data_IF_449991210776
#
_entry.id   IF_449991210776
#
_cell.length_a   1.000
_cell.length_b   1.000
_cell.length_c   1.000
_cell.angle_alpha   90.00
_cell.angle_beta   90.00
_cell.angle_gamma   90.00
#
_symmetry.space_group_name_H-M   'P 1'
#
loop_
_entity.id
_entity.type
_entity.pdbx_description
1 polymer ?
#
# COMPACT_ATOMS: atom_id res chain seq x y z
N UNK A 1 13.41 20.05 -8.18
CA UNK A 1 14.22 19.07 -8.03
C UNK A 1 15.55 19.43 -7.50
N UNK A 2 15.35 20.65 -6.76
CA UNK A 2 16.68 20.84 -5.30
C UNK A 2 16.03 20.28 -3.87
N UNK A 3 14.63 19.93 -3.76
CA UNK A 3 14.43 19.77 -2.70
C UNK A 3 14.63 18.24 -1.89
N UNK A 4 15.29 17.35 -2.65
CA UNK A 4 15.93 15.96 -2.28
C UNK A 4 17.56 15.99 -1.46
N UNK A 5 18.26 17.26 -1.47
CA UNK A 5 19.60 16.98 -1.25
C UNK A 5 20.08 17.44 0.27
N UNK A 6 18.74 17.47 1.12
CA UNK A 6 19.12 17.95 2.37
C UNK A 6 19.04 17.12 3.48
N UNK A 7 19.86 16.44 3.87
CA UNK A 7 20.30 15.84 5.54
C UNK A 7 20.32 13.98 5.52
N UNK A 8 21.60 14.14 4.94
CA UNK A 8 22.27 13.06 4.73
C UNK A 8 22.53 12.18 6.44
N UNK A 9 22.77 13.36 7.28
CA UNK A 9 23.56 13.39 9.00
C UNK A 9 22.28 12.27 9.64
N UNK A 10 21.49 12.07 9.32
CA UNK A 10 20.43 11.16 10.53
C UNK A 10 20.80 9.67 10.74
N UNK A 11 21.59 9.03 9.46
CA UNK A 11 21.47 7.58 9.19
C UNK A 11 22.92 7.00 9.48
N UNK A 12 23.83 8.27 10.19
CA UNK A 12 25.60 7.65 10.31
C UNK A 12 25.27 7.21 11.88
N UNK A 13 23.94 6.90 12.72
CA UNK A 13 24.19 6.55 14.42
C UNK A 13 23.27 5.57 14.50
N UNK A 14 23.58 4.69 13.51
CA UNK A 14 23.10 3.17 13.76
C UNK A 14 24.17 2.05 13.49
N UNK A 15 24.98 2.69 14.04
CA UNK A 15 26.29 0.81 15.34
C UNK A 15 25.72 0.99 16.04
N UNK A 16 24.56 0.01 16.53
CA UNK A 16 24.59 -0.69 17.79
C UNK A 16 24.71 -1.80 17.43
N UNK A 17 25.83 -2.10 17.52
CA UNK A 17 26.27 -3.53 18.05
C UNK A 17 25.93 -4.25 19.08
N UNK A 18 24.41 -4.21 19.04
CA UNK A 18 24.07 -4.89 20.01
C UNK A 18 23.59 -6.70 20.19
N UNK A 19 24.71 -7.04 20.37
CA UNK A 19 24.20 -8.25 21.06
C UNK A 19 23.11 -8.87 21.22
N UNK A 20 22.48 -9.69 20.26
CA UNK A 20 21.20 -10.05 20.39
C UNK A 20 21.19 -10.97 22.10
N UNK A 21 20.60 -10.90 23.14
CA UNK A 21 20.37 -11.73 23.65
C UNK A 21 19.95 -12.69 23.36
N UNK A 22 20.69 -14.12 23.34
CA UNK A 22 19.31 -15.02 22.90
C UNK A 22 18.27 -15.81 24.06
N UNK A 23 18.50 -14.90 24.98
CA UNK A 23 17.90 -15.36 26.35
C UNK A 23 16.34 -14.10 26.84
N UNK A 24 15.71 -13.62 25.59
CA UNK A 24 14.57 -13.10 25.76
C UNK A 24 13.97 -12.77 24.55
N UNK A 25 13.21 -14.20 24.49
CA UNK A 25 12.29 -14.12 23.16
C UNK A 25 10.96 -13.27 22.95
N UNK A 26 11.00 -12.75 24.82
CA UNK A 26 9.14 -12.15 24.39
C UNK A 26 9.67 -10.71 24.45
N UNK A 27 10.96 -10.41 24.21
CA UNK A 27 11.50 -8.94 24.21
C UNK A 27 10.66 -8.41 22.93
N UNK A 28 9.99 -7.30 23.15
CA UNK A 28 8.86 -6.16 21.54
C UNK A 28 10.02 -6.12 20.83
N UNK A 29 11.30 -5.64 20.95
CA UNK A 29 12.54 -5.09 20.30
C UNK A 29 12.88 -6.25 18.96
N UNK A 30 12.62 -7.49 19.55
CA UNK A 30 13.12 -8.52 18.70
C UNK A 30 12.08 -9.43 18.16
N UNK A 31 10.71 -8.57 18.39
CA UNK A 31 9.58 -8.98 16.93
C UNK A 31 9.78 -8.52 15.83
N UNK A 32 9.49 -9.24 14.95
CA UNK A 32 10.10 -8.93 13.67
C UNK A 32 8.27 -8.47 13.20
N UNK A 33 7.40 -8.89 13.73
CA UNK A 33 6.12 -8.90 13.68
C UNK A 33 5.57 -7.39 14.26
N UNK A 34 6.57 -7.00 15.18
CA UNK A 34 6.72 -5.42 15.53
C UNK A 34 7.16 -4.46 14.83
N UNK A 35 8.45 -5.04 13.96
CA UNK A 35 8.68 -4.19 13.09
C UNK A 35 8.41 -3.77 12.38
N UNK A 36 7.44 -4.84 11.12
CA UNK A 36 6.33 -4.95 10.53
C UNK A 36 4.82 -3.48 10.88
N UNK A 37 4.62 -3.83 12.12
CA UNK A 37 3.49 -3.50 12.73
C UNK A 37 4.10 -1.50 12.68
N UNK A 38 4.92 -1.32 13.38
CA UNK A 38 5.56 -0.03 13.30
C UNK A 38 5.73 0.62 12.22
N UNK A 39 6.55 -0.23 10.99
CA UNK A 39 6.75 0.58 9.83
C UNK A 39 5.71 0.87 8.63
N UNK A 40 4.45 0.20 9.01
CA UNK A 40 3.06 0.18 8.67
C UNK A 40 2.27 1.01 8.89
N UNK A 41 2.21 1.23 10.23
CA UNK A 41 2.11 2.79 11.00
C UNK A 41 2.49 4.01 10.53
N UNK A 42 3.77 3.81 10.60
CA UNK A 42 4.68 5.40 9.77
C UNK A 42 4.31 5.33 8.14
N UNK A 43 4.29 4.25 7.62
CA UNK A 43 4.16 4.31 5.98
C UNK A 43 2.30 4.67 5.74
N UNK A 44 1.08 4.73 6.77
CA UNK A 44 -0.12 5.24 6.44
C UNK A 44 -0.04 6.67 6.78
N UNK A 45 0.88 6.80 8.12
CA UNK A 45 1.05 8.17 8.87
C UNK A 45 1.36 9.42 7.27
N UNK A 46 2.41 8.43 7.04
CA UNK A 46 2.64 9.41 5.53
C UNK A 46 1.92 9.59 4.32
N UNK A 47 1.30 8.53 3.95
CA UNK A 47 0.42 7.80 2.88
C UNK A 47 -1.21 9.04 3.33
N UNK A 48 -1.21 8.99 4.40
CA UNK A 48 -2.62 9.92 5.16
C UNK A 48 -2.14 11.51 4.48
N UNK A 49 -0.75 12.21 4.45
CA UNK A 49 -0.45 13.49 4.28
C UNK A 49 -0.56 13.56 2.31
N UNK A 50 0.16 12.41 1.82
CA UNK A 50 0.19 12.54 0.37
C UNK A 50 -1.11 12.67 -0.12
N UNK A 51 -1.82 11.47 0.16
CA UNK A 51 -3.24 11.25 -0.24
C UNK A 51 -4.52 12.34 0.23
N UNK A 52 -4.28 13.17 0.70
CA UNK A 52 -4.76 13.95 1.49
C UNK A 52 -5.56 15.14 0.07
N UNK A 53 -5.09 15.41 -1.27
CA UNK A 53 -5.03 16.45 -2.03
C UNK A 53 -6.28 15.70 -3.21
N UNK A 54 -5.89 14.03 -3.05
CA UNK A 54 -7.05 13.32 -3.69
C UNK A 54 -8.46 12.83 -3.28
N UNK A 55 -8.79 13.22 -1.73
CA UNK A 55 -9.32 13.10 -0.53
C UNK A 55 -9.61 11.17 -0.90
N UNK A 56 -8.15 10.38 -0.82
CA UNK A 56 -8.21 9.06 -0.85
C UNK A 56 -8.04 8.66 0.78
N UNK A 57 -8.08 7.73 1.37
CA UNK A 57 -7.54 6.92 2.39
C UNK A 57 -6.30 5.91 1.08
N UNK A 58 -5.18 5.64 2.14
CA UNK A 58 -4.50 4.28 2.16
C UNK A 58 -5.27 3.23 1.01
N UNK A 59 -6.06 2.00 2.12
CA UNK A 59 -6.72 1.33 1.33
C UNK A 59 -7.31 1.99 -0.05
N UNK A 60 -8.21 3.27 0.10
CA UNK A 60 -8.69 3.44 -1.19
C UNK A 60 -7.65 3.72 -2.55
N UNK A 61 -6.56 3.86 -2.38
CA UNK A 61 -5.48 4.24 -3.18
C UNK A 61 -4.94 3.27 -3.69
N UNK A 62 -5.20 1.76 -3.09
CA UNK A 62 -4.99 0.41 -3.42
C UNK A 62 -5.76 0.15 -4.19
N UNK A 63 -7.08 -0.17 -4.06
CA UNK A 63 -8.02 -0.06 -5.06
C UNK A 63 -7.73 0.47 -6.18
N UNK A 64 -7.48 2.06 -6.43
CA UNK A 64 -7.79 2.80 -7.46
C UNK A 64 -5.96 2.11 -8.16
N UNK A 65 -4.83 1.97 -7.34
CA UNK A 65 -3.76 1.40 -8.07
C UNK A 65 -4.59 0.15 -9.12
N UNK A 66 -5.01 -0.54 -8.94
CA UNK A 66 -5.37 -2.15 -9.10
C UNK A 66 -6.89 -1.64 -10.34
N UNK A 67 -7.32 -0.64 -10.27
CA UNK A 67 -8.02 -0.37 -11.95
C UNK A 67 -7.63 0.22 -12.49
N UNK A 68 -6.33 1.52 -12.22
CA UNK A 68 -5.78 1.64 -13.11
C UNK A 68 -4.27 1.32 -14.37
N UNK A 69 -4.27 0.24 -13.50
CA UNK A 69 -3.32 -0.95 -13.95
C UNK A 69 -4.15 -2.01 -14.82
N UNK A 70 -5.70 -2.56 -14.19
CA UNK A 70 -6.75 -3.29 -15.13
C UNK A 70 -8.01 -2.34 -14.71
N UNK A 71 -8.61 -1.75 -15.85
CA UNK A 71 -9.61 -1.58 -15.60
C UNK A 71 -11.20 -2.59 -15.77
N UNK A 72 -12.30 -2.54 -15.38
CA UNK A 72 -13.18 -3.59 -15.58
C UNK A 72 -12.58 -5.28 -14.61
N UNK A 73 -12.69 -5.17 -13.67
CA UNK A 73 -12.05 -6.26 -12.63
C UNK A 73 -13.06 -6.35 -12.03
N UNK A 74 -13.82 -7.42 -11.66
CA UNK A 74 -14.50 -8.38 -10.16
C UNK A 74 -14.19 -7.70 -9.10
N UNK A 75 -15.02 -7.62 -8.32
CA UNK A 75 -14.74 -7.51 -6.96
C UNK A 75 -13.67 -8.74 -6.44
N UNK A 76 -14.20 -9.61 -6.70
CA UNK A 76 -12.96 -11.04 -6.12
C UNK A 76 -11.84 -10.75 -6.55
N UNK A 77 -11.44 -10.60 -7.77
CA UNK A 77 -10.04 -10.23 -8.42
C UNK A 77 -9.44 -9.03 -8.06
N UNK A 78 -10.39 -8.00 -7.28
CA UNK A 78 -9.82 -6.54 -6.71
C UNK A 78 -9.30 -7.50 -5.29
N UNK A 79 -9.54 -8.15 -4.77
CA UNK A 79 -9.75 -8.78 -3.37
C UNK A 79 -8.67 -9.79 -3.58
N UNK A 80 -8.61 -10.51 -4.55
CA UNK A 80 -7.09 -11.17 -4.84
C UNK A 80 -6.23 -10.51 -4.76
N UNK A 81 -6.33 -9.72 -5.87
CA UNK A 81 -4.94 -8.72 -5.58
C UNK A 81 -4.28 -7.89 -4.79
N UNK A 82 -5.41 -7.18 -3.25
CA UNK A 82 -5.40 -6.64 -2.57
C UNK A 82 -4.77 -7.55 -1.07
N UNK A 83 -5.50 -8.99 -1.30
CA UNK A 83 -5.31 -9.96 0.19
C UNK A 83 -6.53 -9.36 0.91
N UNK A 84 -7.87 -9.36 0.47
CA UNK A 84 -8.85 -8.47 1.12
C UNK A 84 -10.05 -9.44 1.29
N UNK A 85 -10.65 -9.92 2.15
CA UNK A 85 -12.04 -10.64 1.88
C UNK A 85 -13.06 -9.55 1.36
N UNK A 86 -14.55 -9.56 1.02
CA UNK A 86 -15.35 -9.23 0.61
C UNK A 86 -16.31 -8.34 1.66
N UNK A 87 -16.19 -8.51 3.13
CA UNK A 87 -16.39 -7.94 4.31
C UNK A 87 -15.32 -6.14 4.26
N UNK A 88 -14.56 -6.79 3.92
CA UNK A 88 -13.62 -5.49 3.96
C UNK A 88 -13.37 -4.70 2.57
N UNK A 89 -13.71 -5.03 1.40
CA UNK A 89 -13.68 -4.45 0.20
C UNK A 89 -14.85 -3.90 -0.04
N UNK A 90 -15.89 -4.49 0.18
CA UNK A 90 -17.05 -3.62 -0.36
C UNK A 90 -17.56 -2.06 0.23
N UNK A 91 -16.93 -1.81 1.87
CA UNK A 91 -17.32 -0.65 2.19
C UNK A 91 -16.61 0.48 1.20
N UNK A 92 -15.02 -0.25 1.07
CA UNK A 92 -14.09 0.84 0.30
C UNK A 92 -14.57 1.04 -1.17
N UNK A 93 -15.20 0.00 -1.53
CA UNK A 93 -15.84 -0.03 -2.89
C UNK A 93 -16.76 0.71 -2.90
N UNK A 94 -17.72 0.67 -2.12
CA UNK A 94 -18.87 2.12 -2.16
C UNK A 94 -18.69 3.10 -1.55
N UNK A 95 -17.58 3.66 -0.73
CA UNK A 95 -17.27 5.05 -0.86
C UNK A 95 -16.39 5.53 -1.66
N UNK A 96 -15.59 4.78 -2.67
CA UNK A 96 -15.35 5.03 -3.76
C UNK A 96 -16.48 5.28 -5.03
N UNK A 97 -17.66 4.81 -5.12
CA UNK A 97 -18.59 4.76 -5.95
C UNK A 97 -19.09 6.23 -5.65
N UNK A 98 -19.33 6.02 -4.10
CA UNK A 98 -20.30 7.42 -3.46
C UNK A 98 -19.54 9.03 -4.07
N UNK A 99 -18.04 8.59 -4.00
CA UNK A 99 -17.09 9.82 -4.67
C UNK A 99 -17.18 9.78 -6.01
N UNK A 100 -17.60 9.46 -6.88
CA UNK A 100 -17.68 9.15 -7.83
C UNK A 100 -16.54 8.44 -8.86
N UNK A 101 -15.51 8.04 -8.40
CA UNK A 101 -14.24 7.65 -9.00
C UNK A 101 -14.97 5.98 -9.64
N UNK A 102 -15.61 5.45 -9.18
CA UNK A 102 -15.49 4.13 -10.12
C UNK A 102 -17.41 3.90 -10.16
N UNK A 103 -17.51 3.00 -10.78
CA UNK A 103 -18.92 2.25 -10.62
C UNK A 103 -19.23 0.83 -10.63
N UNK A 104 -20.08 0.28 -10.08
CA UNK A 104 -19.89 -1.52 -10.01
C UNK A 104 -21.85 -1.68 -10.72
N UNK A 105 -21.29 -2.65 -11.46
CA UNK A 105 -22.21 -2.79 -12.18
C UNK A 105 -22.32 -5.05 -12.11
N UNK A 106 -23.31 -5.42 -12.56
CA UNK A 106 -23.39 -6.75 -12.58
C UNK A 106 -23.03 -6.84 -13.78
N UNK A 107 -21.79 -8.01 -13.55
CA UNK A 107 -21.72 -8.98 -14.63
C UNK A 107 -22.25 -8.93 -16.30
N UNK A 108 -22.48 -8.76 -17.25
CA UNK A 108 -23.53 -9.60 -17.89
C UNK A 108 -22.39 -10.79 -18.43
N UNK A 109 -21.56 -11.43 -18.31
CA UNK A 109 -21.68 -13.06 -18.67
C UNK A 109 -21.54 -13.88 -17.43
N UNK A 110 -22.05 -13.02 -16.21
CA UNK A 110 -22.33 -13.74 -14.94
C UNK A 110 -22.98 -13.49 -14.02
N UNK A 111 -24.04 -12.97 -13.80
CA UNK A 111 -24.81 -12.02 -12.78
C UNK A 111 -24.41 -12.02 -11.26
N UNK A 112 -23.83 -13.11 -10.73
CA UNK A 112 -23.18 -13.47 -9.48
C UNK A 112 -22.45 -12.82 -9.07
N UNK A 113 -21.37 -12.48 -10.45
CA UNK A 113 -20.32 -11.17 -9.94
C UNK A 113 -20.47 -9.75 -10.33
N UNK A 114 -19.96 -9.13 -9.39
CA UNK A 114 -19.80 -7.64 -9.43
C UNK A 114 -18.86 -7.04 -10.42
N UNK A 115 -18.50 -6.47 -11.54
CA UNK A 115 -17.62 -6.24 -12.14
C UNK A 115 -17.17 -4.98 -11.93
N UNK A 116 -16.26 -4.35 -11.85
CA UNK A 116 -16.09 -2.57 -10.74
C UNK A 116 -15.48 -1.61 -12.49
N UNK A 117 -15.51 -0.63 -12.67
CA UNK A 117 -15.21 0.18 -13.29
C UNK A 117 -14.73 1.24 -13.26
N UNK A 118 -14.06 1.83 -13.90
CA UNK A 118 -13.74 3.69 -13.23
C UNK A 118 -14.46 4.90 -14.13
N UNK A 119 -14.54 5.59 -13.56
CA UNK A 119 -15.25 6.94 -14.08
C UNK A 119 -14.46 7.32 -14.92
N UNK A 120 -14.64 8.59 -15.86
CA UNK A 120 -13.52 9.30 -16.27
C UNK A 120 -12.83 10.32 -15.04
N UNK A 121 -13.79 10.72 -14.22
CA UNK A 121 -13.09 11.11 -12.98
C UNK A 121 -12.10 10.35 -12.25
N UNK A 122 -12.21 8.94 -12.13
CA UNK A 122 -11.48 8.04 -11.56
C UNK A 122 -10.31 7.84 -12.12
N UNK A 123 -10.42 7.97 -13.72
CA UNK A 123 -9.31 7.26 -14.58
C UNK A 123 -8.28 8.77 -14.70
N UNK A 124 -9.14 10.41 -14.52
CA UNK A 124 -8.40 11.58 -14.53
C UNK A 124 -7.53 11.87 -13.01
N UNK A 125 -7.62 10.86 -12.32
CA UNK A 125 -7.29 11.28 -10.76
C UNK A 125 -5.73 10.14 -10.68
N UNK A 126 -5.98 9.73 -11.58
CA UNK A 126 -4.42 8.80 -11.91
C UNK A 126 -3.27 9.56 -12.11
N UNK A 127 -3.49 10.94 -12.98
CA UNK A 127 -2.43 11.91 -13.52
C UNK A 127 -2.03 12.76 -11.84
N UNK A 128 -2.60 12.82 -10.99
CA UNK A 128 -2.39 13.77 -9.72
C UNK A 128 -1.73 12.96 -9.26
N UNK A 129 -1.56 11.28 -8.75
CA UNK A 129 -1.73 10.29 -8.65
C UNK A 129 0.16 9.84 -8.51
N UNK A 130 0.77 10.10 -9.60
CA UNK A 130 2.04 9.58 -10.38
C UNK A 130 3.31 10.06 -9.65
N UNK A 131 2.79 11.14 -8.63
CA UNK A 131 4.36 11.75 -7.89
C UNK A 131 4.32 11.05 -6.60
N UNK A 132 2.92 10.39 -6.04
CA UNK A 132 3.07 9.18 -5.13
C UNK A 132 4.59 8.67 -4.56
N UNK A 133 4.51 7.63 -5.48
CA UNK A 133 5.64 6.92 -5.39
C UNK A 133 7.21 7.04 -4.89
N UNK A 134 7.56 7.86 -5.60
CA UNK A 134 8.22 8.85 -6.06
C UNK A 134 8.89 9.67 -4.37
N UNK A 135 7.74 10.47 -4.03
CA UNK A 135 7.19 11.11 -2.85
C UNK A 135 7.97 9.98 -1.74
N UNK A 136 7.04 9.13 -1.36
CA UNK A 136 7.23 7.84 -0.84
C UNK A 136 8.75 7.60 -0.76
N UNK A 137 9.40 7.25 -1.75
CA UNK A 137 11.13 6.87 -2.16
C UNK A 137 12.03 8.02 -1.29
N UNK A 138 11.87 8.93 -1.56
CA UNK A 138 12.15 10.39 -1.00
C UNK A 138 11.92 10.55 0.66
N UNK A 139 11.22 9.96 0.88
CA UNK A 139 10.81 10.26 2.68
C UNK A 139 11.53 8.96 2.97
N UNK A 140 11.52 7.55 2.71
CA UNK A 140 11.93 6.46 2.93
C UNK A 140 13.96 6.61 3.33
N UNK A 141 14.13 7.80 2.62
CA UNK A 141 15.48 7.77 2.26
C UNK A 141 16.16 6.62 1.91
N UNK A 142 15.82 5.50 1.11
CA UNK A 142 16.46 4.62 0.57
C UNK A 142 16.77 4.46 -0.98
N UNK A 143 17.78 4.01 -1.21
CA UNK A 143 17.88 3.70 -2.78
C UNK A 143 16.64 2.73 -3.48
N UNK A 144 17.28 2.69 -4.53
CA UNK A 144 15.75 1.94 -5.59
C UNK A 144 16.40 0.54 -5.15
N UNK A 145 17.81 -0.16 -5.11
CA UNK A 145 18.02 -0.69 -4.58
C UNK A 145 17.65 -1.70 -2.96
N UNK A 146 18.04 -0.81 -2.44
CA UNK A 146 17.35 -1.28 -0.97
C UNK A 146 15.72 -1.90 -1.35
N UNK A 147 15.11 -0.37 -1.75
CA UNK A 147 14.00 -0.74 -1.19
C UNK A 147 12.96 -1.85 -2.25
N UNK A 148 13.97 -2.08 -3.88
CA UNK A 148 13.24 -3.58 -4.53
C UNK A 148 13.70 -5.09 -3.64
N UNK A 149 14.81 -4.78 -3.11
CA UNK A 149 15.41 -6.18 -2.23
C UNK A 149 14.44 -6.24 -1.02
N UNK A 150 14.06 -4.95 0.15
CA UNK A 150 13.04 -5.57 0.75
C UNK A 150 11.99 -5.69 0.49
N UNK A 151 11.24 -5.11 -0.64
CA UNK A 151 9.83 -5.92 -1.05
C UNK A 151 10.03 -6.73 -1.56
N UNK A 152 10.70 -7.80 -2.39
CA UNK A 152 10.86 -8.98 -2.25
C UNK A 152 11.10 -9.66 -1.19
N UNK A 153 11.91 -9.39 -0.54
CA UNK A 153 11.81 -10.01 1.24
C UNK A 153 10.52 -10.57 1.73
N UNK A 154 9.92 -9.21 1.58
CA UNK A 154 8.22 -8.75 2.49
C UNK A 154 7.28 -9.52 1.36
N UNK A 155 8.00 -9.92 0.51
CA UNK A 155 6.81 -10.52 -0.44
C UNK A 155 6.63 -11.80 -0.38
N UNK A 156 8.00 -12.23 0.32
CA UNK A 156 8.82 -13.90 0.29
C UNK A 156 7.91 -14.53 1.67
N UNK A 157 8.04 -13.34 2.55
CA UNK A 157 7.67 -13.35 3.99
C UNK A 157 6.19 -13.84 3.62
N UNK A 158 5.36 -12.88 3.22
CA UNK A 158 3.78 -13.07 2.78
C UNK A 158 3.58 -14.50 2.01
N UNK A 159 4.46 -14.60 1.10
CA UNK A 159 4.02 -16.08 0.78
C UNK A 159 4.28 -17.36 1.69
N UNK A 160 5.80 -17.38 2.53
CA UNK A 160 5.62 -18.19 3.67
C UNK A 160 3.93 -18.34 4.42
N UNK A 161 4.11 -16.84 4.84
CA UNK A 161 2.86 -17.14 6.03
C UNK A 161 1.47 -17.51 5.65
N UNK A 162 1.07 -17.22 4.23
CA UNK A 162 0.15 -18.29 3.47
C UNK A 162 -0.17 -19.21 3.58
N UNK A 163 1.24 -20.27 3.53
CA UNK A 163 0.87 -21.75 2.99
C UNK A 163 0.92 -22.42 4.71
N UNK A 164 1.13 -21.87 5.84
CA UNK A 164 0.77 -22.07 7.20
C UNK A 164 -0.66 -21.83 7.62
#
# INVERSE_FOLDING_TARGET
SEMCIRDRSIFKHMKTTSSRPADQPLHLDNQLCFALYSANLALNKLYRQLLAPLNLTYPQYLVMLVLWERDDITVSGIGERLFLDSATLTPLLKRLESAGLLQRQRSRQDERQVAVTLTDTGRALQQKAVSIPEAISCTAACDADTMSALKKELEYLREQLHRA
#
